data_IF_185463148651
#
_entry.id   IF_185463148651
#
_cell.length_a   1.000
_cell.length_b   1.000
_cell.length_c   1.000
_cell.angle_alpha   90.00
_cell.angle_beta   90.00
_cell.angle_gamma   90.00
#
_symmetry.space_group_name_H-M   'P 1'
#
loop_
_entity.id
_entity.type
_entity.pdbx_description
1 polymer ?
#
# COMPACT_ATOMS: atom_id res chain seq x y z
N UNK A 1 17.35 -4.49 -17.56
CA UNK A 1 15.96 -4.87 -16.67
C UNK A 1 15.88 -3.92 -15.76
N UNK A 2 14.52 -3.46 -14.94
CA UNK A 2 14.47 -2.87 -13.86
C UNK A 2 14.46 -3.27 -12.41
N UNK A 3 15.03 -2.38 -11.29
CA UNK A 3 15.38 -3.36 -10.40
C UNK A 3 14.84 -2.91 -9.05
N UNK A 4 14.20 -1.89 -9.52
CA UNK A 4 13.33 -1.33 -8.14
C UNK A 4 11.75 -0.59 -8.99
N UNK A 5 11.11 -0.87 -8.14
CA UNK A 5 9.83 0.05 -8.62
C UNK A 5 9.24 0.95 -7.27
N UNK A 6 9.15 2.47 -7.85
CA UNK A 6 8.64 3.52 -6.98
C UNK A 6 7.45 3.68 -7.32
N UNK A 7 6.46 3.77 -6.55
CA UNK A 7 4.95 3.86 -7.19
C UNK A 7 4.14 5.07 -5.91
N UNK A 8 3.46 6.30 -6.40
CA UNK A 8 2.62 7.00 -5.55
C UNK A 8 1.55 6.76 -5.71
N UNK A 9 0.41 7.35 -4.44
CA UNK A 9 -1.12 6.73 -4.55
C UNK A 9 -1.48 7.85 -3.99
N UNK A 10 -3.01 8.57 -4.00
CA UNK A 10 -3.61 9.42 -3.09
C UNK A 10 -4.48 8.54 -2.59
N UNK A 11 -4.58 9.22 -1.11
CA UNK A 11 -5.21 8.42 -0.23
C UNK A 11 -6.11 9.65 0.55
N UNK A 12 -7.34 8.83 1.03
CA UNK A 12 -7.95 9.36 2.33
C UNK A 12 -7.42 9.14 3.76
N UNK A 13 -7.27 9.49 4.33
CA UNK A 13 -6.79 8.81 5.50
C UNK A 13 -8.27 8.81 6.29
N UNK A 14 -7.84 7.33 7.27
CA UNK A 14 -8.45 6.84 8.42
C UNK A 14 -7.83 7.42 9.30
N UNK A 15 -7.14 8.25 10.02
CA UNK A 15 -6.27 8.30 11.28
C UNK A 15 -6.45 10.20 11.29
N UNK A 16 -7.09 10.50 12.27
CA UNK A 16 -6.95 12.35 12.49
C UNK A 16 -5.77 12.92 12.77
N UNK A 17 -4.61 12.10 12.91
CA UNK A 17 -3.28 12.52 13.06
C UNK A 17 -2.46 12.66 11.66
N UNK A 18 -3.19 11.96 10.53
CA UNK A 18 -2.56 12.52 9.28
C UNK A 18 -3.20 13.61 8.59
N UNK A 19 -2.46 14.39 8.14
CA UNK A 19 -3.05 15.64 7.84
C UNK A 19 -3.00 16.04 6.50
N UNK A 20 -4.30 16.71 5.70
CA UNK A 20 -3.88 16.71 4.31
C UNK A 20 -2.77 16.82 3.62
N UNK A 21 -2.00 16.81 2.67
CA UNK A 21 -0.87 17.02 2.16
C UNK A 21 0.47 16.03 2.90
N UNK A 22 -0.11 15.36 4.01
CA UNK A 22 0.82 14.30 5.01
C UNK A 22 1.54 13.13 3.61
N UNK A 23 3.16 13.14 3.57
CA UNK A 23 3.43 11.90 3.17
C UNK A 23 3.70 10.56 4.01
N UNK A 24 3.23 9.19 3.29
CA UNK A 24 3.15 7.99 4.12
C UNK A 24 4.07 6.91 3.54
N UNK A 25 5.14 6.36 4.36
CA UNK A 25 6.21 5.64 3.66
C UNK A 25 5.30 4.31 4.03
N UNK A 26 4.36 3.27 3.44
CA UNK A 26 3.23 2.23 3.62
C UNK A 26 4.49 1.11 4.06
N UNK A 27 4.04 0.40 5.31
CA UNK A 27 4.79 -1.13 5.23
C UNK A 27 3.93 -2.32 5.52
N UNK A 28 2.62 -1.96 5.67
CA UNK A 28 1.62 -2.85 5.44
C UNK A 28 0.38 -2.53 4.22
N UNK A 29 -0.49 -3.91 3.84
CA UNK A 29 -1.72 -3.51 3.57
C UNK A 29 -2.53 -4.25 3.62
N UNK A 30 -3.78 -3.80 3.69
CA UNK A 30 -4.93 -4.57 4.03
C UNK A 30 -5.83 -4.47 2.14
N UNK A 31 -6.33 -5.60 1.71
CA UNK A 31 -6.53 -6.06 0.17
C UNK A 31 -7.93 -6.38 0.45
N UNK A 32 -8.62 -5.26 -0.05
CA UNK A 32 -10.50 -5.63 -0.39
C UNK A 32 -10.76 -5.38 -1.61
N UNK A 33 -10.00 -5.64 -2.56
CA UNK A 33 -9.85 -6.26 -3.80
C UNK A 33 -10.26 -7.81 -3.93
N UNK A 34 -11.33 -7.34 -5.35
CA UNK A 34 -11.85 -8.94 -5.79
C UNK A 34 -11.82 -8.99 -7.05
N UNK A 35 -12.15 -7.96 -8.38
CA UNK A 35 -11.94 -8.36 -9.34
C UNK A 35 -10.97 -8.29 -10.21
N UNK A 36 -9.63 -7.86 -9.92
CA UNK A 36 -8.16 -8.07 -10.41
C UNK A 36 -7.50 -9.14 -10.33
N UNK A 37 -6.77 -9.19 -11.88
CA UNK A 37 -5.64 -10.75 -11.52
C UNK A 37 -4.86 -9.99 -10.70
N UNK A 38 -4.54 -10.90 -9.39
CA UNK A 38 -3.61 -10.73 -8.50
C UNK A 38 -2.10 -11.63 -8.66
N UNK A 39 -2.07 -12.15 -9.93
CA UNK A 39 -0.86 -13.30 -9.78
C UNK A 39 -0.63 -13.29 -11.29
N UNK A 40 0.57 -13.29 -11.39
CA UNK A 40 0.94 -14.02 -12.60
C UNK A 40 0.85 -15.49 -13.07
N UNK A 41 0.63 -16.37 -12.03
CA UNK A 41 0.27 -17.74 -11.80
C UNK A 41 -1.02 -18.02 -12.33
N UNK A 42 -1.73 -17.71 -13.13
CA UNK A 42 -2.96 -17.86 -13.42
C UNK A 42 -3.85 -19.04 -14.42
N UNK A 43 -2.39 -20.00 -14.86
CA UNK A 43 -2.09 -20.79 -15.97
C UNK A 43 -2.78 -20.24 -17.75
N UNK A 44 -2.70 -18.96 -17.67
CA UNK A 44 -2.57 -18.74 -19.24
C UNK A 44 -1.73 -19.13 -20.10
N UNK A 45 -1.64 -19.71 -21.48
CA UNK A 45 -0.85 -19.91 -22.27
C UNK A 45 0.71 -19.15 -22.04
N UNK A 46 0.77 -17.96 -22.41
CA UNK A 46 1.68 -17.17 -22.23
C UNK A 46 2.15 -16.85 -20.56
N UNK A 47 1.27 -17.01 -19.60
CA UNK A 47 2.18 -17.12 -18.61
C UNK A 47 2.74 -17.96 -17.73
N UNK A 48 3.68 -17.92 -16.68
CA UNK A 48 4.21 -18.74 -15.83
C UNK A 48 3.49 -19.99 -15.34
N UNK A 49 4.02 -20.97 -15.74
CA UNK A 49 3.36 -22.48 -15.66
C UNK A 49 3.00 -22.55 -13.72
N UNK A 50 2.63 -23.50 -13.53
CA UNK A 50 2.33 -23.93 -12.28
C UNK A 50 1.83 -22.90 -11.39
N UNK A 51 1.98 -23.06 -9.35
CA UNK A 51 0.89 -22.48 -8.82
C UNK A 51 2.67 -21.70 -7.69
N UNK A 52 2.29 -20.63 -7.74
CA UNK A 52 3.48 -19.77 -6.64
C UNK A 52 2.40 -18.76 -5.80
N UNK A 53 2.60 -19.93 -4.29
CA UNK A 53 2.65 -18.99 -3.08
C UNK A 53 3.80 -18.10 -2.63
N UNK A 54 3.54 -16.89 -2.79
CA UNK A 54 4.60 -15.72 -2.31
C UNK A 54 4.05 -15.35 -0.67
N UNK A 55 5.35 -15.06 0.18
CA UNK A 55 5.03 -14.78 1.51
C UNK A 55 5.01 -12.88 0.86
N UNK A 56 3.69 -12.68 1.63
CA UNK A 56 3.89 -11.41 1.86
C UNK A 56 4.56 -10.70 2.73
N UNK A 57 4.44 -11.54 3.79
CA UNK A 57 5.49 -10.86 4.54
C UNK A 57 7.30 -10.42 4.98
N UNK A 58 8.03 -9.06 4.49
CA UNK A 58 7.44 -7.95 4.38
C UNK A 58 6.94 -7.93 2.99
N UNK A 59 5.94 -7.08 2.85
CA UNK A 59 5.10 -6.52 1.45
C UNK A 59 5.74 -5.40 0.52
N UNK A 60 7.13 -5.08 1.44
CA UNK A 60 7.48 -3.86 0.34
C UNK A 60 9.17 -3.96 1.14
N UNK A 61 9.91 -3.55 0.06
CA UNK A 61 11.45 -3.43 0.06
C UNK A 61 12.05 -2.35 0.95
N UNK A 62 12.32 -3.36 2.01
CA UNK A 62 13.14 -2.74 3.05
C UNK A 62 14.21 -1.69 2.69
N UNK A 63 15.11 -1.89 2.39
CA UNK A 63 15.89 -0.58 1.94
C UNK A 63 15.21 0.73 1.06
N UNK A 64 14.16 -0.01 0.49
CA UNK A 64 13.83 1.48 -0.66
C UNK A 64 13.14 2.42 0.20
N UNK A 65 12.66 1.89 1.11
CA UNK A 65 11.39 2.21 1.98
C UNK A 65 12.37 3.45 3.08
N UNK A 66 13.69 2.57 3.45
CA UNK A 66 14.55 3.68 4.11
C UNK A 66 15.00 4.30 3.05
N UNK A 67 15.71 4.34 2.32
CA UNK A 67 15.83 5.42 1.29
C UNK A 67 14.65 6.24 1.10
N UNK A 68 13.52 6.28 1.13
CA UNK A 68 12.44 7.24 1.08
C UNK A 68 12.30 7.88 2.42
N UNK A 69 12.34 7.46 3.70
CA UNK A 69 12.15 7.91 4.68
C UNK A 69 13.40 8.92 4.85
N UNK A 70 14.48 8.59 4.96
CA UNK A 70 15.68 9.36 4.70
C UNK A 70 16.21 10.74 3.67
N UNK A 71 15.29 10.38 2.62
CA UNK A 71 14.92 11.48 1.60
C UNK A 71 13.96 12.71 1.97
N UNK A 72 13.03 11.93 2.52
CA UNK A 72 11.91 12.96 3.77
C UNK A 72 12.88 14.14 4.76
N UNK A 73 13.57 13.15 5.45
CA UNK A 73 14.31 14.08 6.14
C UNK A 73 15.47 14.70 5.84
N UNK A 74 15.96 14.27 4.69
CA UNK A 74 16.91 15.71 3.76
C UNK A 74 16.10 16.62 2.86
N UNK A 75 15.56 16.62 2.67
CA UNK A 75 14.58 17.44 2.10
C UNK A 75 13.69 18.33 3.16
N UNK A 76 13.69 17.65 4.37
CA UNK A 76 13.44 18.57 5.53
C UNK A 76 11.45 18.51 5.67
N UNK A 77 11.22 17.45 4.85
CA UNK A 77 9.80 17.28 4.96
C UNK A 77 9.51 17.36 6.70
N UNK A 78 8.41 17.74 7.14
CA UNK A 78 8.21 17.84 8.26
C UNK A 78 6.98 16.54 8.45
N UNK A 79 6.26 16.93 7.51
CA UNK A 79 4.55 15.87 7.84
C UNK A 79 4.71 14.35 6.97
N UNK A 80 5.43 13.69 7.56
CA UNK A 80 5.48 12.58 7.25
C UNK A 80 5.67 10.95 7.93
N UNK A 81 4.87 9.93 7.63
CA UNK A 81 4.54 9.08 8.49
C UNK A 81 6.00 7.85 7.89
N UNK A 82 6.89 7.44 8.58
CA UNK A 82 7.33 6.14 8.30
C UNK A 82 6.82 4.70 8.45
N UNK A 83 5.79 4.33 8.91
CA UNK A 83 4.80 3.10 9.18
C UNK A 83 3.27 3.65 8.90
N UNK A 84 2.56 2.65 7.79
CA UNK A 84 1.20 2.78 8.47
C UNK A 84 0.56 2.10 7.10
N UNK A 85 -0.40 0.93 7.87
CA UNK A 85 -0.90 0.47 6.81
C UNK A 85 -2.28 1.07 5.97
N UNK A 86 -2.20 0.59 4.49
CA UNK A 86 -2.95 1.28 3.54
C UNK A 86 -3.90 0.12 3.05
N UNK A 87 -5.28 0.57 3.53
CA UNK A 87 -6.19 -0.56 2.96
C UNK A 87 -6.91 0.25 1.80
N UNK A 88 -6.67 -1.10 1.37
CA UNK A 88 -7.13 -0.80 -0.66
C UNK A 88 -8.90 -1.67 -1.16
N UNK A 89 -9.74 -0.68 -1.23
CA UNK A 89 -11.42 -1.47 -1.26
C UNK A 89 -11.18 -1.09 -3.03
N UNK A 90 -12.12 -2.18 -3.43
CA UNK A 90 -11.97 -2.41 -5.20
C UNK A 90 -12.60 -1.01 -5.71
N UNK A 91 -13.82 -0.24 -5.17
CA UNK A 91 -13.84 1.09 -5.71
C UNK A 91 -15.05 0.72 -7.18
N UNK A 92 -15.40 1.79 -8.32
CA UNK A 92 -15.22 3.45 -8.08
C UNK A 92 -15.94 3.92 -7.03
N UNK A 93 -16.50 3.60 -6.38
CA UNK A 93 -17.03 3.87 -5.23
C UNK A 93 -16.48 4.30 -3.71
N UNK A 94 -16.68 5.33 -3.00
CA UNK A 94 -16.10 5.51 -1.42
C UNK A 94 -16.58 5.35 -0.70
N UNK A 95 -15.71 4.61 -0.24
CA UNK A 95 -16.54 3.78 1.55
C UNK A 95 -17.82 4.73 2.30
N UNK A 96 -18.40 3.98 2.75
CA UNK A 96 -19.72 4.33 3.17
C UNK A 96 -18.85 4.72 5.21
N UNK A 97 -19.72 5.99 5.47
CA UNK A 97 -19.20 5.49 6.59
C UNK A 97 -19.39 4.43 7.75
N UNK A 98 -19.96 3.78 7.27
CA UNK A 98 -20.15 2.42 8.57
C UNK A 98 -18.57 1.61 8.06
N UNK A 99 -18.41 1.43 6.90
CA UNK A 99 -17.42 0.59 6.41
C UNK A 99 -15.93 2.10 6.81
N UNK A 100 -16.10 2.59 6.80
CA UNK A 100 -14.81 3.33 7.48
C UNK A 100 -14.65 3.21 8.75
N UNK A 101 -15.96 3.20 9.72
CA UNK A 101 -15.59 2.48 11.23
C UNK A 101 -14.97 1.16 11.16
N UNK A 102 -15.53 0.63 10.64
CA UNK A 102 -14.73 -0.65 10.46
C UNK A 102 -13.08 -0.64 10.24
N UNK A 103 -12.99 0.24 9.42
CA UNK A 103 -11.23 -0.10 8.91
C UNK A 103 -10.73 0.48 9.81
N UNK A 104 -11.40 1.49 10.53
CA UNK A 104 -10.23 2.58 11.81
C UNK A 104 -10.60 1.32 12.55
N UNK A 105 -11.13 0.60 13.12
CA UNK A 105 -11.53 -0.57 14.24
C UNK A 105 -10.14 -1.42 13.63
N UNK A 106 -10.19 -1.74 12.71
CA UNK A 106 -8.89 -2.73 11.95
C UNK A 106 -7.54 -2.37 12.44
N UNK A 107 -7.41 -0.69 12.86
CA UNK A 107 -5.89 -0.11 13.10
C UNK A 107 -5.85 0.29 11.63
N UNK A 108 -6.39 0.93 10.18
CA UNK A 108 -5.89 1.53 9.19
C UNK A 108 -6.32 2.84 9.86
#
# INVERSE_FOLDING_TARGET
GVNLILATTAVGSLSPELKRGALVILDNYIDMTKFRCSTFYDGGELHPQGVMHVSMHPPYHRELRQLLIDSCKDLKIDDYKEKSTILVIEGPNFSTYAENKVFISWGC
#
